data_IF_787424534956
#
_entry.id   IF_787424534956
#
_cell.length_a   1.000
_cell.length_b   1.000
_cell.length_c   1.000
_cell.angle_alpha   90.00
_cell.angle_beta   90.00
_cell.angle_gamma   90.00
#
_symmetry.space_group_name_H-M   'P 1'
#
loop_
_entity.id
_entity.type
_entity.pdbx_description
1 polymer ?
#
# COMPACT_ATOMS: atom_id res chain seq x y z
N UNK A 1 35.91 11.26 14.89
CA UNK A 1 35.73 10.28 13.66
C UNK A 1 35.93 11.32 12.55
N UNK A 2 36.07 10.77 11.89
CA UNK A 2 37.13 10.99 10.47
C UNK A 2 36.07 11.62 9.10
N UNK A 3 36.60 12.33 8.54
CA UNK A 3 35.69 13.11 6.96
C UNK A 3 35.31 12.42 6.61
N UNK A 4 36.40 11.23 6.25
CA UNK A 4 36.18 10.05 5.19
C UNK A 4 35.52 8.67 5.30
N UNK A 5 34.72 8.77 6.45
CA UNK A 5 33.39 8.08 6.43
C UNK A 5 32.23 8.42 5.80
N UNK A 6 32.40 10.24 5.75
CA UNK A 6 31.27 10.44 5.25
C UNK A 6 31.19 10.55 4.06
N UNK A 7 32.65 11.03 3.20
CA UNK A 7 32.95 10.87 1.58
C UNK A 7 32.03 8.67 1.31
N UNK A 8 32.82 8.06 2.16
CA UNK A 8 32.25 6.57 1.98
C UNK A 8 30.70 6.27 2.17
N UNK A 9 30.05 6.67 2.88
CA UNK A 9 28.54 7.22 2.82
C UNK A 9 27.94 8.06 1.62
N UNK A 10 29.00 9.17 1.05
CA UNK A 10 28.23 9.52 -0.24
C UNK A 10 28.54 8.57 -1.43
N UNK A 11 29.22 7.50 -1.35
CA UNK A 11 29.42 6.76 -2.52
C UNK A 11 28.43 5.26 -2.43
N UNK A 12 27.87 4.94 -1.08
CA UNK A 12 26.86 4.42 -1.18
C UNK A 12 26.02 5.10 -2.33
N UNK A 13 25.74 4.92 -3.32
CA UNK A 13 25.54 6.10 -4.82
C UNK A 13 24.10 6.14 -4.51
N UNK A 14 24.18 7.51 -4.47
CA UNK A 14 22.38 7.85 -5.02
C UNK A 14 22.42 7.57 -6.38
N UNK A 15 21.28 7.07 -6.66
CA UNK A 15 21.01 6.23 -8.24
C UNK A 15 20.99 8.03 -9.24
N UNK A 16 21.77 7.59 -10.73
CA UNK A 16 22.27 9.00 -11.20
C UNK A 16 20.38 9.32 -11.92
N UNK A 17 19.68 8.27 -11.89
CA UNK A 17 18.66 8.45 -12.10
C UNK A 17 17.16 7.93 -11.13
N UNK A 18 16.07 8.62 -11.36
CA UNK A 18 15.21 8.66 -10.68
C UNK A 18 13.88 6.83 -10.92
N UNK A 19 14.61 7.11 -12.70
CA UNK A 19 13.43 5.93 -13.63
C UNK A 19 14.03 4.57 -13.04
N UNK A 20 14.81 4.30 -12.48
CA UNK A 20 14.93 2.78 -11.69
C UNK A 20 14.26 2.57 -10.32
N UNK A 21 14.08 3.44 -9.60
CA UNK A 21 13.11 3.54 -8.79
C UNK A 21 11.86 3.64 -8.90
N UNK A 22 11.57 4.57 -9.56
CA UNK A 22 10.11 4.23 -10.30
C UNK A 22 9.76 3.28 -10.73
N UNK A 23 10.29 2.78 -12.10
CA UNK A 23 10.43 1.01 -12.26
C UNK A 23 9.79 0.12 -11.53
N UNK A 24 10.95 -0.16 -10.75
CA UNK A 24 11.06 -1.37 -9.10
C UNK A 24 9.62 -0.82 -8.56
N UNK A 25 9.49 0.25 -7.92
CA UNK A 25 8.04 0.87 -7.76
C UNK A 25 6.52 0.11 -8.82
N UNK A 26 6.66 0.62 -9.90
CA UNK A 26 5.93 0.49 -10.48
C UNK A 26 5.58 -1.20 -10.74
N UNK A 27 7.10 -2.00 -11.29
CA UNK A 27 6.79 -3.42 -10.93
C UNK A 27 6.12 -4.04 -9.81
N UNK A 28 6.65 -3.18 -8.85
CA UNK A 28 6.58 -4.45 -7.21
C UNK A 28 4.41 -4.13 -7.46
N UNK A 29 3.85 -2.61 -7.76
CA UNK A 29 3.15 -2.07 -7.80
C UNK A 29 1.89 -3.10 -8.42
N UNK A 30 2.53 -2.97 -9.92
CA UNK A 30 1.97 -3.40 -11.13
C UNK A 30 1.64 -4.83 -10.83
N UNK A 31 2.09 -5.61 -10.09
CA UNK A 31 2.27 -7.24 -10.39
C UNK A 31 0.64 -7.76 -10.09
N UNK A 32 0.01 -7.10 -9.53
CA UNK A 32 -0.74 -7.08 -8.49
C UNK A 32 -2.15 -6.90 -9.35
N UNK A 33 -1.91 -6.55 -10.31
CA UNK A 33 -2.97 -6.24 -11.59
C UNK A 33 -4.14 -5.08 -11.03
N UNK A 34 -3.45 -4.79 -9.99
CA UNK A 34 -4.63 -3.56 -9.28
C UNK A 34 -5.03 -2.55 -10.32
N UNK A 35 -4.37 -1.81 -11.01
CA UNK A 35 -4.58 -0.38 -11.96
C UNK A 35 -4.39 -0.82 -13.76
N UNK A 36 -5.59 -0.08 -14.40
CA UNK A 36 -5.77 -0.07 -15.53
C UNK A 36 -4.52 -0.07 -16.65
N UNK A 37 -3.41 -0.06 -16.02
CA UNK A 37 -1.98 0.02 -17.21
C UNK A 37 -0.99 -1.10 -16.50
N UNK A 38 0.01 -1.82 -17.23
CA UNK A 38 1.19 -2.55 -17.26
C UNK A 38 2.29 -1.57 -17.72
N UNK A 39 3.46 -1.99 -17.20
CA UNK A 39 4.87 -1.78 -17.57
C UNK A 39 5.22 -3.07 -18.94
N UNK A 40 5.33 -2.73 -19.45
CA UNK A 40 5.91 -2.90 -21.34
C UNK A 40 6.72 -2.49 -22.05
N UNK A 41 8.16 -3.25 -21.83
CA UNK A 41 9.21 -2.82 -22.13
C UNK A 41 9.26 -1.39 -22.18
N UNK A 42 9.40 -1.17 -20.93
CA UNK A 42 9.89 0.29 -20.20
C UNK A 42 8.86 1.29 -20.16
N UNK A 43 7.72 1.13 -21.21
CA UNK A 43 6.60 1.90 -21.37
C UNK A 43 5.43 1.47 -20.65
N UNK A 44 4.66 2.28 -20.37
CA UNK A 44 2.99 2.43 -19.26
C UNK A 44 2.12 2.03 -20.45
N UNK A 45 1.76 1.07 -20.84
CA UNK A 45 0.78 0.62 -21.55
C UNK A 45 -0.57 0.08 -21.11
N UNK A 46 -1.76 0.20 -21.71
CA UNK A 46 -3.24 -0.21 -21.07
C UNK A 46 -2.84 -1.93 -21.26
N UNK A 47 -3.42 -2.07 -19.86
CA UNK A 47 -3.59 -3.25 -19.53
C UNK A 47 -5.04 -4.11 -20.62
N UNK A 48 -4.70 -4.84 -21.00
CA UNK A 48 -5.74 -5.61 -21.87
C UNK A 48 -6.74 -6.52 -21.06
N UNK A 49 -7.88 -6.40 -21.60
CA UNK A 49 -9.20 -7.07 -20.95
C UNK A 49 -9.27 -8.42 -20.80
N UNK A 50 -8.28 -8.87 -19.62
CA UNK A 50 -8.51 -10.16 -19.67
C UNK A 50 -8.80 -10.70 -18.26
N UNK A 51 -10.00 -11.46 -18.26
CA UNK A 51 -10.89 -12.33 -17.05
C UNK A 51 -10.08 -12.25 -16.02
N UNK A 52 -9.11 -12.72 -16.28
CA UNK A 52 -8.48 -12.98 -14.86
C UNK A 52 -7.89 -11.72 -13.94
N UNK A 53 -7.35 -10.53 -14.92
CA UNK A 53 -7.43 -9.09 -14.50
C UNK A 53 -8.32 -8.48 -13.97
N UNK A 54 -9.49 -8.54 -14.76
CA UNK A 54 -11.26 -7.78 -13.95
C UNK A 54 -11.27 -8.59 -13.13
N UNK A 55 -11.12 -9.95 -12.93
CA UNK A 55 -11.20 -10.73 -11.71
C UNK A 55 -10.69 -10.31 -10.67
N UNK A 56 -9.15 -9.99 -10.54
CA UNK A 56 -8.10 -9.68 -9.40
C UNK A 56 -8.77 -8.26 -8.83
N UNK A 57 -9.13 -7.16 -9.77
CA UNK A 57 -9.52 -5.90 -9.56
C UNK A 57 -10.92 -6.13 -8.83
N UNK A 58 -11.47 -6.61 -8.89
CA UNK A 58 -13.49 -7.00 -8.77
C UNK A 58 -12.68 -7.09 -7.13
N UNK A 59 -12.00 -8.54 -6.78
CA UNK A 59 -11.28 -8.79 -5.50
C UNK A 59 -11.18 -8.29 -4.50
N UNK A 60 -10.03 -7.28 -5.32
CA UNK A 60 -9.70 -6.33 -4.40
C UNK A 60 -10.79 -5.32 -4.24
N UNK A 61 -11.08 -4.95 -4.81
CA UNK A 61 -11.77 -3.59 -4.20
C UNK A 61 -13.09 -4.27 -3.72
N UNK A 62 -13.70 -5.34 -3.54
CA UNK A 62 -14.85 -5.94 -2.84
C UNK A 62 -13.90 -6.49 -1.32
N UNK A 63 -12.54 -6.54 -1.57
CA UNK A 63 -12.03 -6.43 0.12
C UNK A 63 -11.94 -5.35 0.97
N UNK A 64 -11.53 -4.26 0.07
CA UNK A 64 -11.25 -3.06 0.51
C UNK A 64 -12.83 -2.42 0.79
N UNK A 65 -13.98 -2.53 0.05
CA UNK A 65 -15.35 -2.52 0.69
C UNK A 65 -15.41 -3.26 1.73
N UNK A 66 -15.21 -4.45 2.18
CA UNK A 66 -15.64 -5.14 3.47
C UNK A 66 -15.37 -4.97 4.42
N UNK A 67 -13.33 -5.25 4.29
CA UNK A 67 -13.07 -4.23 5.40
C UNK A 67 -13.06 -2.73 5.94
N UNK A 68 -13.59 -1.51 4.82
CA UNK A 68 -14.33 -0.42 5.46
C UNK A 68 -15.65 -0.72 5.35
N UNK A 69 -16.52 -1.29 5.28
CA UNK A 69 -17.92 -1.63 6.26
C UNK A 69 -17.59 -2.40 7.57
N UNK A 70 -16.59 -3.52 7.60
CA UNK A 70 -16.38 -3.66 9.31
C UNK A 70 -16.01 -2.56 9.99
N UNK A 71 -14.86 -2.15 9.33
CA UNK A 71 -14.37 -1.20 10.28
C UNK A 71 -15.35 0.77 10.53
N UNK A 72 -15.95 0.70 10.07
CA UNK A 72 -17.45 2.17 9.93
C UNK A 72 -18.27 0.86 11.20
N UNK A 73 -18.08 -0.27 10.56
CA UNK A 73 -19.22 -0.78 11.84
C UNK A 73 -18.71 -0.58 13.02
N UNK A 74 -17.40 -1.48 13.38
CA UNK A 74 -16.69 -1.08 14.64
C UNK A 74 -16.87 0.33 15.08
N UNK A 75 -16.76 1.11 14.43
CA UNK A 75 -16.74 2.84 14.54
C UNK A 75 -17.41 3.07 15.53
N UNK A 76 -18.93 2.46 14.53
CA UNK A 76 -20.89 3.12 15.02
C UNK A 76 -20.72 2.21 16.43
N UNK A 77 -20.38 0.81 16.35
CA UNK A 77 -20.22 0.29 17.74
C UNK A 77 -20.06 0.60 18.76
N UNK A 78 -18.77 1.26 18.53
CA UNK A 78 -18.11 1.68 20.29
C UNK A 78 -18.55 3.30 20.11
N UNK A 79 -18.58 3.93 19.42
CA UNK A 79 -19.28 5.67 19.46
C UNK A 79 -21.18 5.28 20.25
N UNK A 80 -21.68 4.37 19.36
CA UNK A 80 -22.88 5.00 19.87
C UNK A 80 -23.60 3.74 21.10
N UNK A 81 -22.28 2.52 21.30
CA UNK A 81 -22.73 1.42 22.39
C UNK A 81 -21.27 1.68 23.67
N UNK A 82 -21.02 2.80 23.65
CA UNK A 82 -19.37 3.06 25.01
C UNK A 82 -20.11 1.38 25.71
N UNK A 83 -18.43 1.21 25.40
CA UNK A 83 -18.15 -0.35 26.69
C UNK A 83 -18.14 0.22 28.21
N UNK A 84 -17.82 -0.45 28.97
CA UNK A 84 -17.32 -0.42 30.45
C UNK A 84 -16.62 -1.41 31.02
N UNK A 85 -15.18 -1.16 30.88
CA UNK A 85 -14.75 -0.03 30.61
C UNK A 85 -14.22 0.48 28.93
N UNK A 86 -14.36 2.09 28.85
CA UNK A 86 -14.18 2.53 27.23
C UNK A 86 -13.32 2.01 26.62
N UNK A 87 -13.44 1.84 25.13
CA UNK A 87 -12.22 1.52 24.04
C UNK A 87 -10.83 2.02 25.04
N UNK A 88 -9.61 1.27 24.33
CA UNK A 88 -8.54 2.25 24.75
C UNK A 88 -8.44 3.02 23.86
N UNK A 89 -7.35 4.35 23.97
CA UNK A 89 -7.62 5.35 23.00
C UNK A 89 -6.28 5.41 21.87
N UNK A 90 -5.43 4.30 21.45
CA UNK A 90 -4.55 3.81 21.17
C UNK A 90 -5.47 2.41 19.40
N UNK A 91 -6.32 2.34 20.40
CA UNK A 91 -7.34 1.11 19.37
C UNK A 91 -8.22 2.06 18.34
N UNK A 92 -8.84 3.50 19.06
CA UNK A 92 -9.42 4.23 18.23
C UNK A 92 -8.35 4.94 17.18
N UNK A 93 -7.23 5.22 17.35
CA UNK A 93 -5.89 5.56 16.40
C UNK A 93 -5.80 4.58 15.38
N UNK A 94 -5.72 4.00 15.81
CA UNK A 94 -4.95 2.48 15.16
C UNK A 94 -6.50 2.46 13.82
N UNK A 95 -7.44 2.17 14.55
CA UNK A 95 -8.73 2.47 13.61
C UNK A 95 -9.29 3.47 12.58
N UNK A 96 -8.93 4.77 12.89
CA UNK A 96 -8.92 5.89 12.22
C UNK A 96 -8.00 5.53 10.79
N UNK A 97 -6.59 5.71 11.68
CA UNK A 97 -5.54 5.26 10.31
C UNK A 97 -5.84 4.55 9.60
N UNK A 98 -6.68 3.53 10.16
CA UNK A 98 -7.03 2.17 9.09
C UNK A 98 -8.28 2.48 8.32
N UNK A 99 -9.26 3.03 8.57
CA UNK A 99 -10.08 3.60 7.78
C UNK A 99 -9.72 4.61 6.70
N UNK A 100 -8.88 5.73 7.40
CA UNK A 100 -8.07 6.51 6.37
C UNK A 100 -7.57 6.24 5.45
N UNK A 101 -7.04 5.01 5.68
CA UNK A 101 -6.10 4.14 4.39
C UNK A 101 -6.84 3.41 3.99
N UNK A 102 -8.23 3.11 4.06
CA UNK A 102 -8.78 2.28 2.96
C UNK A 102 -9.58 3.13 2.20
N UNK A 103 -10.18 4.37 2.88
CA UNK A 103 -10.87 5.06 2.17
C UNK A 103 -9.89 6.15 1.55
N UNK A 104 -8.96 6.45 1.38
CA UNK A 104 -7.84 7.25 0.47
C UNK A 104 -7.61 6.13 -0.53
N UNK A 105 -7.00 4.88 -0.15
CA UNK A 105 -6.99 3.88 -1.14
C UNK A 105 -8.14 3.87 -2.01
N UNK A 106 -9.41 3.50 -1.62
CA UNK A 106 -10.49 3.66 -3.13
C UNK A 106 -10.51 4.35 -3.37
N UNK A 107 -10.07 5.78 -2.96
CA UNK A 107 -10.35 7.57 -3.77
C UNK A 107 -9.21 7.49 -4.66
N UNK A 108 -8.32 7.05 -4.17
CA UNK A 108 -7.10 7.00 -5.04
C UNK A 108 -6.61 6.08 -6.58
N UNK A 109 -7.59 4.83 -6.09
CA UNK A 109 -8.12 3.60 -7.42
C UNK A 109 -8.75 4.25 -8.04
N UNK A 110 -10.05 4.94 -7.56
CA UNK A 110 -11.00 5.54 -8.36
C UNK A 110 -10.26 6.51 -8.98
N UNK A 111 -9.82 7.92 -8.85
CA UNK A 111 -9.23 8.16 -9.25
C UNK A 111 -7.80 8.10 -10.78
N UNK A 112 -7.07 7.41 -9.90
CA UNK A 112 -6.25 6.87 -10.89
C UNK A 112 -6.64 5.93 -12.33
N UNK A 113 -8.08 5.47 -11.86
CA UNK A 113 -9.08 4.23 -13.27
C UNK A 113 -9.40 5.74 -13.94
N UNK A 114 -10.18 7.04 -13.16
CA UNK A 114 -10.93 7.65 -14.02
C UNK A 114 -9.66 8.53 -15.26
N UNK A 115 -8.47 9.11 -14.30
CA UNK A 115 -7.24 9.36 -15.18
C UNK A 115 -6.30 8.29 -15.36
N UNK A 116 -6.59 7.47 -16.34
CA UNK A 116 -5.72 6.27 -16.47
C UNK A 116 -4.90 7.15 -18.09
N UNK A 117 -5.46 7.63 -18.93
CA UNK A 117 -5.04 8.39 -19.95
C UNK A 117 -4.11 8.98 -19.51
N UNK A 118 -4.15 10.55 -18.66
CA UNK A 118 -3.64 11.36 -18.13
C UNK A 118 -2.39 10.70 -17.13
N UNK A 119 -2.62 9.85 -16.48
CA UNK A 119 -1.39 9.24 -15.51
C UNK A 119 -0.66 8.14 -16.71
N UNK A 120 -1.03 7.47 -17.41
CA UNK A 120 -0.17 6.65 -18.17
C UNK A 120 0.69 7.70 -19.32
N UNK A 121 -0.16 9.31 -19.47
CA UNK A 121 0.71 10.48 -20.42
C UNK A 121 1.96 10.77 -19.46
N UNK A 122 1.69 10.89 -18.82
CA UNK A 122 2.58 11.86 -17.23
C UNK A 122 3.55 10.74 -17.31
N UNK A 123 3.46 9.39 -17.08
CA UNK A 123 4.34 8.53 -16.54
C UNK A 123 5.56 8.01 -17.60
N UNK A 124 4.90 8.60 -18.55
CA UNK A 124 5.63 7.90 -20.19
C UNK A 124 6.71 9.75 -20.09
N UNK A 125 5.63 10.59 -20.10
CA UNK A 125 6.19 11.40 -20.60
C UNK A 125 7.46 11.72 -19.21
N UNK A 126 7.26 11.87 -18.01
CA UNK A 126 8.39 11.75 -17.71
C UNK A 126 9.67 11.28 -17.45
N UNK A 127 9.34 9.63 -18.36
CA UNK A 127 9.94 8.23 -18.31
C UNK A 127 10.74 9.30 -19.52
N UNK A 128 10.29 9.76 -20.33
CA UNK A 128 11.38 9.92 -21.59
C UNK A 128 11.85 11.30 -21.50
N UNK A 129 11.59 12.07 -20.58
CA UNK A 129 12.22 13.30 -20.28
C UNK A 129 13.75 12.85 -19.49
N UNK A 130 13.20 12.05 -18.85
CA UNK A 130 15.12 11.70 -17.71
C UNK A 130 15.86 11.24 -18.79
N UNK A 131 15.02 10.16 -19.51
CA UNK A 131 16.24 9.34 -20.84
C UNK A 131 16.37 10.64 -21.78
N UNK A 132 15.81 11.47 -21.98
CA UNK A 132 16.72 12.67 -22.95
C UNK A 132 17.73 13.03 -22.14
N UNK A 133 17.42 13.92 -20.87
CA UNK A 133 18.42 14.47 -20.43
C UNK A 133 19.72 13.69 -20.00
N UNK A 134 19.33 12.42 -20.07
CA UNK A 134 20.53 11.44 -19.43
C UNK A 134 21.76 11.18 -20.78
N UNK A 135 20.61 11.26 -21.99
CA UNK A 135 21.27 11.03 -22.91
C UNK A 135 22.35 12.32 -23.57
N UNK A 136 22.00 13.48 -23.24
CA UNK A 136 22.90 14.67 -23.41
C UNK A 136 23.54 14.78 -21.85
N UNK A 137 24.03 13.55 -21.16
CA UNK A 137 24.73 14.09 -19.88
C UNK A 137 24.47 14.32 -18.28
N UNK A 138 23.08 15.08 -18.55
CA UNK A 138 22.73 15.66 -17.24
C UNK A 138 21.67 14.77 -16.72
N UNK A 139 22.66 14.75 -15.38
CA UNK A 139 21.88 13.79 -14.50
C UNK A 139 21.30 14.57 -13.92
N UNK A 140 19.51 14.11 -13.83
CA UNK A 140 18.23 14.96 -13.09
C UNK A 140 17.98 13.69 -12.15
N UNK A 141 18.49 13.98 -10.87
CA UNK A 141 18.08 13.26 -9.54
C UNK A 141 17.27 13.91 -8.58
N UNK A 142 16.01 13.67 -8.11
CA UNK A 142 15.09 14.50 -7.49
C UNK A 142 15.61 13.88 -6.17
N UNK A 143 15.71 15.06 -4.94
CA UNK A 143 16.41 13.95 -3.75
C UNK A 143 15.02 13.77 -3.32
N UNK A 144 13.94 14.28 -3.06
CA UNK A 144 12.96 13.81 -2.51
C UNK A 144 12.45 12.45 -2.86
N UNK A 145 12.61 11.52 -3.93
CA UNK A 145 12.46 10.47 -4.78
C UNK A 145 13.23 9.63 -3.60
N UNK A 146 14.48 9.74 -3.64
CA UNK A 146 15.32 9.17 -2.94
C UNK A 146 14.64 8.65 -1.36
N UNK A 147 14.41 10.13 -0.60
CA UNK A 147 13.78 10.05 0.74
C UNK A 147 12.47 9.19 0.49
N UNK A 148 11.50 9.23 -0.48
CA UNK A 148 10.07 8.79 -0.59
C UNK A 148 10.61 7.07 -0.31
N UNK A 149 11.56 6.89 -1.38
CA UNK A 149 12.17 5.49 -1.22
C UNK A 149 12.24 4.62 -0.29
N UNK A 150 13.28 5.36 0.43
CA UNK A 150 14.15 5.20 1.39
C UNK A 150 12.97 4.61 3.09
N UNK A 151 11.99 5.67 2.36
CA UNK A 151 11.14 5.79 3.93
C UNK A 151 10.16 4.46 3.40
N UNK A 152 9.68 4.92 2.31
CA UNK A 152 8.65 3.58 1.78
C UNK A 152 9.02 1.90 1.78
N UNK A 153 10.03 1.83 1.32
CA UNK A 153 10.28 0.67 1.49
C UNK A 153 10.59 -0.57 2.51
N UNK A 154 11.04 0.04 3.79
CA UNK A 154 10.86 -0.85 4.78
C UNK A 154 9.39 -1.13 5.39
N UNK A 155 8.72 0.21 5.00
CA UNK A 155 6.87 -0.14 5.08
C UNK A 155 6.62 -1.55 4.51
N UNK A 156 6.90 -1.26 3.41
CA UNK A 156 6.68 -2.72 2.05
C UNK A 156 6.74 -3.68 2.27
N UNK A 157 8.52 -3.72 3.23
CA UNK A 157 8.90 -4.78 3.81
C UNK A 157 8.44 -5.33 5.06
N UNK A 158 8.10 -4.45 5.94
CA UNK A 158 8.33 -4.65 7.16
C UNK A 158 6.50 -4.79 7.93
N UNK A 159 5.52 -3.97 6.83
CA UNK A 159 4.17 -3.63 7.65
C UNK A 159 3.61 -4.93 7.19
N UNK A 160 3.82 -5.59 5.77
CA UNK A 160 3.05 -6.34 4.85
C UNK A 160 3.06 -7.61 6.04
N UNK A 161 4.29 -8.32 6.06
CA UNK A 161 4.22 -9.47 6.97
C UNK A 161 4.12 -9.10 8.26
N UNK A 162 4.19 -8.48 8.83
CA UNK A 162 3.37 -8.13 10.61
C UNK A 162 2.01 -8.15 10.10
N UNK A 163 1.78 -7.82 9.53
CA UNK A 163 0.43 -7.40 9.67
C UNK A 163 -0.28 -9.15 9.19
N UNK A 164 0.56 -9.21 8.10
CA UNK A 164 0.16 -11.18 8.06
C UNK A 164 0.22 -11.82 9.27
N UNK A 165 0.96 -12.01 9.78
CA UNK A 165 1.18 -12.77 10.92
C UNK A 165 0.45 -12.42 12.11
N UNK A 166 -0.47 -11.20 12.19
CA UNK A 166 -0.82 -10.65 13.35
C UNK A 166 -1.80 -11.69 13.46
N UNK A 167 -2.49 -12.36 12.66
CA UNK A 167 -3.78 -12.65 12.53
C UNK A 167 -3.88 -13.98 13.45
N UNK A 168 -2.59 -15.02 13.18
CA UNK A 168 -2.07 -16.15 13.76
C UNK A 168 -2.03 -15.78 15.72
N UNK A 169 -1.25 -15.30 16.01
CA UNK A 169 -0.61 -14.83 17.53
C UNK A 169 -1.83 -13.75 18.17
N UNK A 170 -2.48 -12.46 17.34
CA UNK A 170 -3.24 -11.70 18.28
C UNK A 170 -4.72 -11.72 17.19
N UNK A 171 -5.41 -12.54 17.02
CA UNK A 171 -6.39 -12.40 16.61
C UNK A 171 -7.55 -11.12 16.65
N UNK A 172 -7.54 -10.78 17.88
CA UNK A 172 -8.14 -9.68 18.34
C UNK A 172 -7.58 -8.18 18.38
N UNK A 173 -6.37 -8.35 17.72
CA UNK A 173 -6.02 -7.07 17.88
C UNK A 173 -6.43 -6.26 16.52
N UNK A 174 -6.55 -5.00 16.58
CA UNK A 174 -7.04 -4.12 14.92
C UNK A 174 -6.20 -4.40 14.03
N UNK A 175 -5.58 -3.89 13.20
CA UNK A 175 -6.77 -4.19 11.97
C UNK A 175 -7.32 -5.37 11.99
N UNK A 176 -7.13 -6.23 12.52
CA UNK A 176 -7.47 -8.04 11.90
C UNK A 176 -8.65 -8.04 11.41
N UNK A 177 -9.45 -8.37 10.47
CA UNK A 177 -10.90 -8.74 10.32
C UNK A 177 -11.54 -9.45 11.27
N UNK A 178 -11.07 -10.68 12.02
CA UNK A 178 -11.27 -11.06 13.47
C UNK A 178 -11.88 -10.12 14.07
N UNK A 179 -11.34 -9.17 14.87
CA UNK A 179 -11.06 -7.70 15.41
C UNK A 179 -12.31 -7.40 15.65
N UNK A 180 -13.03 -6.74 13.91
CA UNK A 180 -13.97 -5.95 13.54
C UNK A 180 -15.24 -7.06 13.57
N UNK A 181 -15.14 -8.59 13.08
CA UNK A 181 -16.76 -9.29 13.29
C UNK A 181 -16.83 -9.64 14.88
N UNK A 182 -15.46 -9.83 15.41
CA UNK A 182 -16.00 -10.40 16.79
C UNK A 182 -15.76 -8.99 18.09
N UNK A 183 -16.28 -8.19 17.81
CA UNK A 183 -16.51 -6.94 18.91
C UNK A 183 -15.90 -7.85 20.69
N UNK A 184 -16.48 -9.05 20.62
CA UNK A 184 -16.45 -9.39 22.03
C UNK A 184 -15.14 -10.14 22.11
N UNK A 185 -14.20 -9.73 21.20
CA UNK A 185 -12.62 -10.73 21.52
C UNK A 185 -12.33 -10.70 22.87
N UNK A 186 -12.55 -11.64 23.58
CA UNK A 186 -11.59 -11.89 24.88
C UNK A 186 -10.25 -12.63 24.30
N UNK A 187 -9.51 -12.10 24.76
CA UNK A 187 -8.00 -12.07 24.49
C UNK A 187 -7.96 -13.71 24.66
N UNK A 188 -8.20 -13.67 25.75
CA UNK A 188 -8.10 -15.53 26.98
C UNK A 188 -9.07 -16.41 25.87
N UNK A 189 -9.94 -15.90 25.85
CA UNK A 189 -11.29 -17.26 25.39
C UNK A 189 -10.80 -17.42 23.88
N UNK A 190 -10.81 -16.69 22.84
CA UNK A 190 -10.61 -17.00 21.53
C UNK A 190 -9.49 -17.39 21.17
N UNK A 191 -8.65 -17.67 21.89
CA UNK A 191 -7.76 -18.70 22.11
C UNK A 191 -8.33 -20.32 21.44
N UNK A 192 -9.09 -20.57 21.96
CA UNK A 192 -9.53 -22.12 22.11
C UNK A 192 -10.69 -22.33 20.84
N UNK A 193 -11.32 -21.44 20.68
CA UNK A 193 -12.75 -21.47 19.77
C UNK A 193 -12.25 -21.30 18.05
N UNK A 194 -11.67 -20.19 17.72
CA UNK A 194 -11.12 -19.81 16.25
C UNK A 194 -10.01 -20.59 15.56
N UNK A 195 -10.19 -21.90 15.28
CA UNK A 195 -9.65 -22.80 14.69
C UNK A 195 -8.57 -22.61 13.94
N UNK A 196 -7.39 -22.82 14.15
CA UNK A 196 -6.10 -22.48 13.21
C UNK A 196 -6.40 -22.38 11.03
N UNK A 197 -7.34 -22.90 10.66
CA UNK A 197 -7.99 -22.83 9.07
C UNK A 197 -8.19 -21.42 9.33
N UNK A 198 -9.05 -21.02 10.48
CA UNK A 198 -9.73 -19.90 10.17
C UNK A 198 -8.36 -18.66 10.35
N UNK A 199 -8.03 -19.09 11.12
CA UNK A 199 -6.54 -17.98 11.65
C UNK A 199 -6.06 -17.26 10.24
N UNK A 200 -5.54 -18.80 9.58
CA UNK A 200 -4.56 -19.17 8.52
C UNK A 200 -4.90 -18.49 6.98
N UNK A 201 -6.52 -18.19 7.19
CA UNK A 201 -7.44 -18.19 6.36
C UNK A 201 -7.36 -16.26 5.88
N UNK A 202 -7.77 -15.97 7.05
CA UNK A 202 -7.83 -14.45 7.70
C UNK A 202 -6.21 -14.32 7.81
N UNK A 203 -5.15 -14.60 8.16
CA UNK A 203 -3.56 -14.53 7.66
C UNK A 203 -3.61 -13.78 6.18
N UNK A 204 -4.05 -14.94 5.15
CA UNK A 204 -3.56 -14.65 4.29
C UNK A 204 -3.85 -13.69 2.96
N UNK A 205 -5.64 -13.38 3.79
CA UNK A 205 -6.81 -12.49 3.42
C UNK A 205 -6.40 -10.95 3.38
N UNK A 206 -5.69 -10.73 5.06
CA UNK A 206 -5.37 -9.52 5.31
C UNK A 206 -3.77 -9.36 4.95
N UNK A 207 -2.80 -9.95 4.51
CA UNK A 207 -1.78 -9.93 3.92
C UNK A 207 -1.79 -9.83 2.72
N UNK A 208 -3.00 -10.22 1.68
CA UNK A 208 -3.23 -9.73 0.52
C UNK A 208 -3.77 -8.77 0.36
N UNK A 209 -4.44 -8.27 1.09
CA UNK A 209 -5.25 -6.52 1.28
C UNK A 209 -4.40 -5.73 1.95
N UNK A 210 -3.69 -5.89 2.43
CA UNK A 210 -2.10 -4.93 2.96
C UNK A 210 -1.19 -4.84 1.88
N UNK A 211 -0.87 -5.88 1.20
CA UNK A 211 0.37 -5.64 0.37
C UNK A 211 -0.69 -5.31 -1.06
N UNK A 212 -1.32 -5.40 -1.31
CA UNK A 212 -2.54 -4.37 -2.60
C UNK A 212 -2.50 -3.10 -1.98
N UNK A 213 -2.94 -2.59 -0.90
CA UNK A 213 -3.10 -1.29 -0.28
C UNK A 213 -2.13 -0.37 -0.25
N UNK A 214 -0.99 -0.91 0.51
CA UNK A 214 0.63 -0.23 0.43
C UNK A 214 1.27 -0.04 -0.82
N UNK A 215 0.99 -0.95 -1.80
CA UNK A 215 1.37 -0.73 -3.01
C UNK A 215 0.56 0.45 -3.78
N UNK A 216 -0.60 0.12 -3.70
CA UNK A 216 -1.56 1.10 -4.56
C UNK A 216 -1.31 2.54 -3.88
N UNK A 217 -1.29 2.60 -2.71
CA UNK A 217 -0.58 4.02 -1.82
C UNK A 217 0.41 4.20 -2.54
N UNK A 218 1.60 3.82 -2.61
CA UNK A 218 3.17 4.35 -3.07
C UNK A 218 3.04 4.69 -4.33
N UNK A 219 2.36 4.21 -4.81
CA UNK A 219 2.20 4.50 -6.44
C UNK A 219 1.46 5.59 -6.95
N UNK A 220 -0.07 5.90 -5.84
CA UNK A 220 -0.33 7.01 -6.22
C UNK A 220 0.20 8.04 -5.57
N UNK A 221 1.27 8.29 -4.46
CA UNK A 221 2.09 9.48 -4.18
C UNK A 221 2.93 8.91 -5.07
N UNK A 222 3.81 8.30 -5.85
CA UNK A 222 4.68 8.51 -6.35
C UNK A 222 4.39 9.22 -7.86
N UNK A 223 2.89 8.58 -8.36
CA UNK A 223 2.48 9.54 -9.26
C UNK A 223 2.25 10.69 -8.90
N UNK A 224 1.90 11.41 -8.13
CA UNK A 224 1.30 13.10 -7.65
C UNK A 224 2.52 13.62 -7.29
N UNK A 225 3.65 13.06 -7.00
CA UNK A 225 5.26 13.56 -6.87
C UNK A 225 5.71 14.05 -8.31
N UNK A 226 5.50 12.82 -9.34
CA UNK A 226 5.58 12.75 -10.97
C UNK A 226 4.94 14.45 -11.60
N UNK A 227 3.98 14.74 -10.76
CA UNK A 227 3.11 15.70 -11.81
C UNK A 227 4.42 16.78 -11.56
N UNK A 228 4.11 17.80 -12.45
CA UNK A 228 5.07 19.03 -12.37
C UNK A 228 4.55 20.01 -11.59
N UNK A 229 5.60 20.44 -10.57
CA UNK A 229 5.60 21.79 -10.16
C UNK A 229 5.86 22.92 -11.56
#
# INVERSE_FOLDING_TARGET
MTSSTFHSLRQLTFPSSNIPLILICSKLTLRLNQLVFKLDNGHFVRTESNRRIVLQRFLSIFLFLVHGIFQLKWFLFNWLYPTNPPVQNWMLVIMAYCFTTVSGTLVGVDQANRLEMETRLLLNSAMKIEIDCKEKGINVVHIYYVFFFVIWMPALLLVSPVVTFMPLFLPCMPPILTSMVFTDCNLREAEGQIGILIRTLIAIVTGYFWIVATNTIIFIIGVMLLYPI
#
